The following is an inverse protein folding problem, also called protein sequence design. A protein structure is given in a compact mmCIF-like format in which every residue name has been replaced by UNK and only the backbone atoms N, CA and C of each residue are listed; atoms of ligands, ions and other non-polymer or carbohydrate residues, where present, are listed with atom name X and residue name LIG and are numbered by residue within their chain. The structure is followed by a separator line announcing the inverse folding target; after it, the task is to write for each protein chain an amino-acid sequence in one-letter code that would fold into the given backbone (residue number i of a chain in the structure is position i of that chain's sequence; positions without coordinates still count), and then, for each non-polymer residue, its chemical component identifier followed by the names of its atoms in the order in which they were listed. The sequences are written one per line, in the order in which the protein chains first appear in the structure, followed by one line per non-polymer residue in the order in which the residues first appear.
data_IF_836669837227
#
_entry.id   IF_836669837227
#
_cell.length_a   1.000
_cell.length_b   1.000
_cell.length_c   1.000
_cell.angle_alpha   90.00
_cell.angle_beta   90.00
_cell.angle_gamma   90.00
#
_symmetry.space_group_name_H-M   'P 1'
#
loop_
_entity.id
_entity.type
_entity.pdbx_description
1 polymer ?
#
# COMPACT_ATOMS: atom_id res chain seq x y z
N UNK A 1 33.73 39.30 -0.81
CA UNK A 1 33.33 37.94 -1.02
C UNK A 1 32.41 38.51 -1.86
N UNK A 2 32.51 37.67 -3.29
CA UNK A 2 31.10 37.59 -4.36
C UNK A 2 31.02 36.53 -5.05
N UNK A 3 30.48 35.91 -4.44
CA UNK A 3 29.54 34.54 -5.58
C UNK A 3 30.52 33.84 -6.56
N UNK A 4 31.48 32.95 -6.39
CA UNK A 4 31.64 32.14 -7.77
C UNK A 4 30.36 31.64 -7.95
N UNK A 5 30.10 32.13 -9.48
CA UNK A 5 28.80 31.37 -10.11
C UNK A 5 29.94 30.28 -10.61
N UNK A 6 29.65 29.60 -9.22
CA UNK A 6 29.43 27.80 -9.95
C UNK A 6 28.49 27.26 -11.27
N UNK A 7 28.63 27.80 -12.63
CA UNK A 7 28.02 27.14 -13.93
C UNK A 7 28.94 25.23 -14.02
N UNK A 8 28.30 24.71 -12.65
CA UNK A 8 28.64 23.31 -13.05
C UNK A 8 27.02 23.07 -13.63
N UNK A 9 27.37 23.14 -14.80
CA UNK A 9 26.50 22.05 -15.56
C UNK A 9 26.55 20.69 -14.96
N UNK A 10 25.84 20.41 -14.24
CA UNK A 10 26.08 19.29 -13.26
C UNK A 10 25.86 18.10 -13.87
N UNK A 11 27.15 17.45 -14.95
CA UNK A 11 27.44 16.44 -15.72
C UNK A 11 27.92 15.29 -14.38
N UNK A 12 26.58 14.82 -13.90
CA UNK A 12 26.68 13.63 -12.80
C UNK A 12 27.41 12.51 -13.30
N UNK A 13 28.43 12.11 -12.39
CA UNK A 13 29.25 10.83 -12.84
C UNK A 13 28.35 10.02 -12.85
N UNK A 14 28.99 9.21 -13.03
CA UNK A 14 28.23 7.52 -13.05
C UNK A 14 28.19 6.90 -11.59
N UNK A 15 28.82 7.65 -10.56
CA UNK A 15 29.12 7.39 -9.33
C UNK A 15 27.72 8.24 -8.81
N UNK A 16 27.28 9.40 -8.96
CA UNK A 16 26.40 10.69 -8.40
C UNK A 16 25.04 9.83 -8.56
N UNK A 17 24.98 8.90 -10.26
CA UNK A 17 24.05 8.82 -10.96
C UNK A 17 23.39 7.03 -9.76
N UNK A 18 24.14 6.38 -9.74
CA UNK A 18 24.13 5.24 -9.06
C UNK A 18 23.79 5.43 -7.14
N UNK A 19 24.30 6.84 -6.90
CA UNK A 19 24.16 6.98 -5.65
C UNK A 19 22.73 7.28 -5.59
N UNK A 20 22.15 8.18 -6.28
CA UNK A 20 20.45 8.64 -6.67
C UNK A 20 20.20 7.58 -6.86
N UNK A 21 20.35 6.53 -7.76
CA UNK A 21 19.25 5.49 -7.67
C UNK A 21 19.57 4.55 -6.42
N UNK A 22 20.48 4.03 -5.71
CA UNK A 22 20.03 3.51 -4.46
C UNK A 22 19.41 4.73 -3.48
N UNK A 23 19.39 5.37 -3.58
CA UNK A 23 19.03 6.31 -2.69
C UNK A 23 17.16 6.65 -3.01
N UNK A 24 16.69 6.06 -4.20
CA UNK A 24 15.50 5.85 -4.37
C UNK A 24 14.38 5.59 -3.99
N UNK A 25 13.45 5.71 -3.41
CA UNK A 25 12.22 4.93 -2.88
C UNK A 25 11.01 5.45 -3.13
N UNK A 26 10.17 4.46 -3.24
CA UNK A 26 8.56 4.40 -3.14
C UNK A 26 7.73 5.53 -2.65
N UNK A 27 7.60 6.87 -3.32
CA UNK A 27 6.89 7.80 -2.70
C UNK A 27 5.41 7.43 -2.04
N UNK A 28 4.86 8.23 -1.11
CA UNK A 28 3.57 7.59 -0.74
C UNK A 28 2.26 8.11 -1.73
N UNK A 29 1.85 6.91 -2.15
CA UNK A 29 0.89 6.73 -2.93
C UNK A 29 1.38 6.48 -4.09
N UNK A 30 2.79 6.23 -4.31
CA UNK A 30 3.15 5.59 -5.75
C UNK A 30 2.66 4.65 -6.03
N UNK A 31 2.26 4.23 -7.41
CA UNK A 31 2.24 2.77 -8.00
C UNK A 31 3.69 1.52 -7.68
N UNK A 32 3.49 1.15 -7.30
CA UNK A 32 5.07 0.01 -7.66
C UNK A 32 5.61 0.03 -9.09
N UNK A 33 4.48 0.16 -10.00
CA UNK A 33 5.17 0.35 -11.56
C UNK A 33 5.78 0.94 -11.79
N UNK A 34 5.34 2.01 -11.10
CA UNK A 34 5.92 3.96 -11.27
C UNK A 34 7.01 3.89 -10.87
N UNK A 35 7.47 3.53 -9.41
CA UNK A 35 8.35 3.39 -8.98
C UNK A 35 9.48 2.96 -9.77
N UNK A 36 8.73 1.76 -10.37
CA UNK A 36 9.96 0.53 -10.94
C UNK A 36 10.58 1.22 -12.54
N UNK A 37 9.69 2.33 -12.67
CA UNK A 37 9.81 2.78 -14.04
C UNK A 37 10.95 4.27 -13.65
N UNK A 38 10.80 4.86 -12.67
CA UNK A 38 11.59 5.82 -12.55
C UNK A 38 12.56 5.61 -11.84
N UNK A 39 12.76 4.24 -11.37
CA UNK A 39 13.83 3.75 -11.12
C UNK A 39 14.62 3.05 -12.09
N UNK A 40 14.32 2.37 -13.21
CA UNK A 40 14.55 2.45 -14.30
C UNK A 40 15.57 3.22 -15.49
N UNK A 41 14.80 4.34 -15.68
CA UNK A 41 15.01 5.52 -15.93
C UNK A 41 16.40 5.98 -15.26
N UNK A 42 16.88 5.97 -14.18
CA UNK A 42 18.05 6.01 -13.50
C UNK A 42 18.84 5.37 -14.01
N UNK A 43 18.62 3.85 -13.71
CA UNK A 43 19.33 2.72 -14.16
C UNK A 43 20.27 2.70 -15.21
N UNK A 44 19.52 3.19 -16.35
CA UNK A 44 19.74 3.53 -18.14
C UNK A 44 20.66 4.78 -17.71
N UNK A 45 20.50 5.62 -17.07
CA UNK A 45 21.19 6.99 -16.85
C UNK A 45 22.74 6.17 -16.49
N UNK A 46 23.00 5.27 -15.24
CA UNK A 46 24.07 4.84 -14.68
C UNK A 46 24.85 4.35 -15.19
N UNK A 47 23.66 3.12 -16.59
CA UNK A 47 24.67 2.47 -17.70
C UNK A 47 25.52 2.90 -18.72
N UNK A 48 24.90 4.22 -19.04
CA UNK A 48 25.34 5.07 -20.10
C UNK A 48 26.45 5.62 -19.86
N UNK A 49 26.74 6.13 -18.46
CA UNK A 49 28.28 7.02 -17.45
C UNK A 49 28.73 5.60 -16.93
N UNK A 50 28.68 4.40 -17.29
CA UNK A 50 29.54 3.54 -17.14
C UNK A 50 29.66 3.43 -15.45
N UNK A 51 28.81 3.51 -15.03
CA UNK A 51 28.64 3.23 -13.21
C UNK A 51 28.47 1.95 -12.80
N UNK A 52 27.73 1.20 -13.74
CA UNK A 52 28.10 -0.37 -13.24
C UNK A 52 28.04 -1.03 -14.78
N UNK A 53 28.50 -2.20 -14.88
CA UNK A 53 28.34 -3.48 -15.63
C UNK A 53 27.18 -3.73 -16.34
N UNK A 54 27.24 -3.69 -17.44
CA UNK A 54 25.88 -4.42 -18.28
C UNK A 54 24.95 -5.53 -17.78
N UNK A 55 26.01 -6.84 -17.43
CA UNK A 55 25.98 -7.93 -16.69
C UNK A 55 24.93 -7.51 -15.31
N UNK A 56 24.87 -6.63 -14.67
CA UNK A 56 24.85 -6.47 -13.40
C UNK A 56 23.20 -5.64 -13.11
N UNK A 57 22.42 -5.40 -14.33
CA UNK A 57 21.86 -4.57 -14.36
C UNK A 57 20.26 -4.77 -14.07
N UNK A 58 20.13 -6.21 -14.30
CA UNK A 58 18.59 -6.84 -13.53
C UNK A 58 19.11 -7.31 -12.32
N UNK A 59 19.60 -7.60 -11.55
CA UNK A 59 20.37 -7.77 -10.60
C UNK A 59 20.55 -6.45 -9.22
N UNK A 60 20.42 -5.43 -9.98
CA UNK A 60 20.69 -4.48 -8.90
C UNK A 60 19.34 -3.45 -9.18
N UNK A 61 18.75 -3.60 -10.21
CA UNK A 61 17.27 -3.20 -10.24
C UNK A 61 16.54 -3.79 -9.05
N UNK A 62 16.62 -5.37 -9.06
CA UNK A 62 15.72 -6.52 -8.41
C UNK A 62 15.68 -5.88 -6.93
N UNK A 63 17.65 -6.14 -6.46
CA UNK A 63 18.38 -5.59 -4.97
C UNK A 63 17.44 -3.67 -4.78
N UNK A 64 17.21 -3.20 -6.03
CA UNK A 64 17.00 -1.78 -5.16
C UNK A 64 15.40 -1.62 -5.25
N UNK A 65 14.56 -2.61 -6.08
CA UNK A 65 13.16 -2.81 -5.94
C UNK A 65 12.96 -3.44 -4.34
N UNK A 66 13.58 -4.50 -4.03
CA UNK A 66 13.18 -4.86 -2.86
C UNK A 66 13.61 -4.18 -1.27
N UNK A 67 14.37 -3.46 -2.02
CA UNK A 67 14.91 -2.27 -0.77
C UNK A 67 14.13 -1.04 -0.91
N UNK A 68 13.55 -0.42 -1.61
CA UNK A 68 12.97 0.75 -2.10
C UNK A 68 11.63 0.65 -2.06
N UNK A 69 10.67 -0.18 -1.97
CA UNK A 69 9.54 -0.53 -1.72
C UNK A 69 9.58 -0.01 -0.14
N UNK A 70 7.86 0.57 -0.08
CA UNK A 70 7.61 0.98 1.31
C UNK A 70 6.60 0.44 2.08
N UNK A 71 5.68 0.60 0.49
CA UNK A 71 4.37 0.47 0.69
C UNK A 71 3.79 -0.77 0.46
N UNK A 72 4.35 -1.69 -0.70
CA UNK A 72 4.03 -2.37 -1.30
C UNK A 72 4.34 -3.69 -1.54
N UNK A 73 4.49 -4.16 -0.07
CA UNK A 73 5.72 -4.92 0.52
C UNK A 73 4.61 -6.61 0.12
N UNK A 74 3.65 -6.76 0.15
CA UNK A 74 2.39 -7.74 -0.13
C UNK A 74 2.82 -8.23 -1.50
N UNK A 75 3.17 -7.01 -2.75
CA UNK A 75 3.27 -7.48 -4.13
C UNK A 75 4.19 -8.04 -4.23
N UNK A 76 5.69 -7.22 -3.20
CA UNK A 76 6.86 -8.36 -3.61
C UNK A 76 6.71 -9.49 -3.27
N UNK A 77 5.96 -9.77 -2.25
CA UNK A 77 5.42 -11.59 -1.88
C UNK A 77 5.07 -12.11 -2.90
N UNK A 78 3.42 -11.51 -3.21
CA UNK A 78 3.02 -12.26 -4.04
C UNK A 78 3.97 -12.46 -5.60
N UNK A 79 4.55 -11.57 -6.06
CA UNK A 79 5.79 -11.46 -7.09
C UNK A 79 6.82 -12.65 -6.78
N UNK A 80 7.22 -13.22 -5.57
CA UNK A 80 8.06 -13.85 -5.17
C UNK A 80 9.73 -13.50 -5.83
N UNK A 81 9.94 -11.78 -5.50
CA UNK A 81 10.81 -11.16 -6.10
C UNK A 81 12.19 -11.49 -5.12
N UNK A 82 11.99 -11.71 -3.79
CA UNK A 82 13.07 -12.35 -3.38
C UNK A 82 13.64 -13.78 -3.72
N UNK A 83 12.76 -14.92 -3.97
CA UNK A 83 13.02 -15.92 -4.36
C UNK A 83 13.75 -15.86 -5.50
N UNK A 84 13.40 -14.96 -6.65
CA UNK A 84 14.32 -14.76 -7.73
C UNK A 84 15.31 -13.72 -7.90
N UNK A 85 15.95 -13.27 -6.50
CA UNK A 85 16.96 -12.50 -6.46
C UNK A 85 18.31 -13.02 -7.29
N UNK A 86 18.42 -14.51 -6.98
CA UNK A 86 19.56 -15.09 -7.24
C UNK A 86 19.74 -14.91 -9.39
N UNK A 87 18.55 -15.25 -9.83
CA UNK A 87 18.01 -14.76 -11.10
C UNK A 87 17.06 -13.83 -11.66
N UNK A 88 17.42 -12.48 -11.69
CA UNK A 88 16.58 -12.25 -11.57
C UNK A 88 15.90 -11.84 -13.22
N UNK A 89 14.66 -11.43 -13.49
CA UNK A 89 14.27 -11.27 -14.54
C UNK A 89 14.24 -10.02 -15.14
N UNK A 90 14.21 -10.02 -16.42
CA UNK A 90 14.73 -8.66 -17.24
C UNK A 90 13.53 -7.65 -17.32
N UNK A 91 13.75 -6.23 -16.83
CA UNK A 91 12.75 -5.66 -16.70
C UNK A 91 11.19 -5.67 -17.43
N UNK A 92 11.18 -5.71 -18.31
CA UNK A 92 10.19 -6.06 -19.52
C UNK A 92 9.17 -6.81 -18.73
N UNK A 93 9.71 -8.27 -18.42
CA UNK A 93 8.85 -8.84 -17.75
C UNK A 93 8.42 -8.41 -16.61
N UNK A 94 9.66 -7.80 -15.85
CA UNK A 94 9.07 -7.54 -14.63
C UNK A 94 7.97 -6.74 -14.45
N UNK A 95 7.88 -5.27 -15.21
CA UNK A 95 7.14 -4.12 -15.11
C UNK A 95 5.71 -4.67 -15.72
N UNK A 96 5.48 -5.98 -16.53
CA UNK A 96 4.35 -6.62 -16.82
C UNK A 96 3.44 -7.35 -16.01
N UNK A 97 4.36 -8.04 -15.00
CA UNK A 97 3.87 -8.91 -14.54
C UNK A 97 3.44 -8.01 -12.62
N UNK A 98 3.80 -7.04 -12.51
CA UNK A 98 3.97 -6.21 -11.67
C UNK A 98 2.71 -5.69 -12.10
N UNK A 99 2.06 -4.85 -13.22
CA UNK A 99 1.06 -4.59 -14.02
C UNK A 99 -0.13 -4.91 -13.70
N UNK A 100 -0.26 -6.30 -13.92
CA UNK A 100 -0.75 -7.39 -14.22
C UNK A 100 -1.49 -7.94 -12.50
N UNK A 101 -0.62 -7.61 -11.33
CA UNK A 101 -0.80 -7.72 -10.13
C UNK A 101 -1.62 -6.74 -9.22
N UNK A 102 -0.85 -5.60 -10.05
CA UNK A 102 -1.61 -4.16 -9.68
C UNK A 102 -3.40 -4.07 -9.94
N UNK A 103 -3.18 -4.74 -11.15
CA UNK A 103 -4.71 -4.18 -11.97
C UNK A 103 -5.56 -5.76 -11.11
N UNK A 104 -5.03 -6.89 -10.75
CA UNK A 104 -6.02 -7.53 -9.78
C UNK A 104 -5.81 -7.25 -8.44
N UNK A 105 -5.32 -6.55 -8.02
CA UNK A 105 -5.53 -5.45 -6.50
C UNK A 105 -6.67 -4.64 -6.06
N UNK A 106 -6.15 -3.68 -7.54
CA UNK A 106 -7.76 -2.77 -7.79
C UNK A 106 -8.72 -3.56 -7.99
N UNK A 107 -9.23 -4.59 -8.88
CA UNK A 107 -10.28 -4.92 -8.81
C UNK A 107 -10.41 -5.64 -7.45
N UNK A 108 -10.04 -5.89 -6.86
CA UNK A 108 -10.20 -6.53 -5.34
C UNK A 108 -10.87 -5.59 -4.05
N UNK A 109 -10.24 -4.74 -4.52
CA UNK A 109 -10.49 -3.69 -3.90
C UNK A 109 -12.13 -3.05 -4.13
N UNK A 110 -12.08 -2.70 -5.18
CA UNK A 110 -13.30 -2.07 -5.78
C UNK A 110 -14.42 -2.92 -5.54
N UNK A 111 -14.50 -4.26 -5.22
CA UNK A 111 -15.47 -5.92 -5.42
C UNK A 111 -16.33 -5.77 -3.77
N UNK A 112 -15.62 -4.53 -2.96
CA UNK A 112 -16.52 -4.74 -1.85
C UNK A 112 -17.68 -3.92 -1.29
N UNK A 113 -19.31 -3.97 -1.92
CA UNK A 113 -20.11 -3.62 -1.75
C UNK A 113 -20.40 -2.97 -0.52
N UNK A 114 -20.72 -1.66 -0.09
CA UNK A 114 -21.61 -1.59 1.31
C UNK A 114 -22.12 -2.42 1.71
N UNK A 115 -21.74 -2.98 3.16
CA UNK A 115 -22.53 -3.77 3.64
C UNK A 115 -24.57 -2.84 4.29
N UNK A 116 -25.14 -3.33 3.63
CA UNK A 116 -26.38 -2.85 3.65
C UNK A 116 -26.41 -2.83 5.37
N UNK A 117 -26.41 -1.92 6.21
CA UNK A 117 -26.54 -2.52 7.39
C UNK A 117 -28.20 -3.18 7.01
N UNK A 118 -28.26 -4.52 8.05
CA UNK A 118 -29.04 -5.00 8.49
C UNK A 118 -30.29 -5.04 9.69
N UNK A 119 -31.17 -4.57 9.23
CA UNK A 119 -32.21 -4.44 9.95
C UNK A 119 -32.46 -5.95 10.61
N UNK A 120 -32.36 -6.15 11.99
CA UNK A 120 -32.55 -7.50 12.51
C UNK A 120 -34.01 -6.88 13.51
N UNK A 121 -35.43 -6.59 12.72
CA UNK A 121 -36.56 -7.10 12.75
C UNK A 121 -37.00 -8.58 13.37
N UNK A 122 -36.98 -9.00 14.72
CA UNK A 122 -37.21 -10.50 15.25
C UNK A 122 -38.67 -10.50 15.18
N UNK A 123 -39.40 -10.37 14.11
CA UNK A 123 -41.54 -10.78 14.79
C UNK A 123 -40.90 -12.39 14.85
N UNK A 124 -41.56 -12.93 15.99
CA UNK A 124 -41.76 -14.07 16.71
C UNK A 124 -43.12 -14.19 17.06
N UNK A 125 -44.25 -14.86 16.13
CA UNK A 125 -45.48 -15.01 16.51
C UNK A 125 -45.42 -15.16 18.29
N UNK A 126 -46.58 -14.55 18.56
CA UNK A 126 -47.43 -14.15 19.87
C UNK A 126 -49.03 -15.41 19.57
N UNK A 127 -48.64 -16.38 20.44
CA UNK A 127 -49.26 -17.25 20.74
C UNK A 127 -49.66 -17.32 22.27
N UNK A 128 -51.70 -16.88 22.16
CA UNK A 128 -52.10 -16.56 23.38
C UNK A 128 -52.01 -17.39 24.06
N UNK A 129 -52.40 -17.13 25.45
CA UNK A 129 -53.20 -17.16 26.24
C UNK A 129 -53.42 -15.99 27.75
N UNK A 130 -54.78 -16.74 28.10
CA UNK A 130 -55.40 -15.73 28.34
C UNK A 130 -54.98 -15.12 30.30
N UNK A 131 -56.05 -14.42 30.98
CA UNK A 131 -56.00 -14.00 31.82
C UNK A 131 -55.40 -14.06 33.41
N UNK A 132 -55.42 -12.70 33.86
CA UNK A 132 -55.98 -12.30 35.39
C UNK A 132 -55.80 -11.07 35.47
N UNK A 133 -56.92 -10.32 35.02
CA UNK A 133 -57.37 -9.11 36.82
C UNK A 133 -56.77 -7.95 36.88
N UNK A 134 -56.66 -6.97 36.22
CA UNK A 134 -56.44 -5.67 37.08
C UNK A 134 -57.46 -5.11 38.18
N UNK A 135 -56.63 -4.60 38.66
CA UNK A 135 -57.27 -3.34 39.67
C UNK A 135 -56.39 -2.25 40.14
N UNK A 136 -57.07 -0.94 40.26
CA UNK A 136 -56.64 0.18 39.96
C UNK A 136 -56.33 1.05 41.68
N UNK A 137 -55.76 1.81 41.60
CA UNK A 137 -55.88 3.60 42.06
C UNK A 137 -55.21 3.85 43.44
N UNK A 138 -54.78 5.24 43.42
CA UNK A 138 -54.48 5.76 44.59
C UNK A 138 -54.41 6.07 45.88
N UNK A 139 -53.90 6.12 46.86
CA UNK A 139 -54.30 7.46 47.27
C UNK A 139 -53.21 7.71 48.91
N UNK A 140 -52.10 8.67 48.91
CA UNK A 140 -52.29 9.66 50.10
C UNK A 140 -51.19 9.10 51.02
N UNK A 141 -50.04 10.18 51.30
CA UNK A 141 -49.82 10.51 52.35
C UNK A 141 -48.92 9.26 53.43
N UNK A 142 -47.98 9.78 53.42
CA UNK A 142 -47.20 10.02 54.80
C UNK A 142 -45.68 10.03 55.04
N UNK A 143 -44.61 11.01 55.30
CA UNK A 143 -42.98 10.68 55.73
C UNK A 143 -42.75 10.32 57.38
N UNK A 144 -41.64 9.46 56.89
CA UNK A 144 -40.80 9.26 57.89
C UNK A 144 -39.77 9.02 57.94
N UNK A 145 -38.43 9.95 57.72
CA UNK A 145 -36.87 9.92 57.91
C UNK A 145 -36.59 9.75 59.18
N UNK A 146 -35.78 8.45 59.77
CA UNK A 146 -35.20 8.03 60.84
C UNK A 146 -33.71 8.48 60.96
N UNK A 147 -32.82 9.28 61.06
CA UNK A 147 -31.53 9.22 61.59
C UNK A 147 -30.74 7.90 61.81
#
# INVERSE_FOLDING_TARGET
MKLRRNVYGNTDSGEDLYYRFRHTYQGPHERLSDFVRRLEDLLQQVVRKEGIPTKHIDSVRLDQILRGTRQDGLMLWRLQLRERAPNPPPFHSLIREIREEEDRFSLADAVVPPKKAGNYTTAVLEVREETSSVALLESGSQVTILY
#
